data_IF_116972296866
#
_entry.id   IF_116972296866
#
_cell.length_a   1.000
_cell.length_b   1.000
_cell.length_c   1.000
_cell.angle_alpha   90.00
_cell.angle_beta   90.00
_cell.angle_gamma   90.00
#
_symmetry.space_group_name_H-M   'P 1'
#
loop_
_entity.id
_entity.type
_entity.pdbx_description
1 polymer ?
#
# COMPACT_ATOMS: atom_id res chain seq x y z
N UNK A 1 7.95 18.89 -33.03
CA UNK A 1 9.36 18.62 -33.58
C UNK A 1 9.98 19.41 -32.80
N UNK A 2 11.23 19.05 -32.25
CA UNK A 2 12.07 19.02 -30.90
C UNK A 2 13.76 19.59 -31.27
N UNK A 3 14.47 20.60 -31.20
CA UNK A 3 15.59 20.65 -31.49
C UNK A 3 16.33 19.78 -30.37
N UNK A 4 17.87 19.22 -31.10
CA UNK A 4 18.47 18.12 -30.30
C UNK A 4 19.43 19.24 -29.33
N UNK A 5 19.47 18.88 -28.06
CA UNK A 5 20.60 19.88 -27.08
C UNK A 5 22.19 19.52 -27.53
N UNK A 6 22.24 18.58 -28.44
CA UNK A 6 24.10 18.22 -28.89
C UNK A 6 24.47 18.93 -30.15
N UNK A 7 23.56 18.48 -30.63
CA UNK A 7 23.64 18.45 -32.37
C UNK A 7 22.64 19.72 -33.50
N UNK A 8 21.99 20.15 -32.37
CA UNK A 8 20.77 21.50 -33.31
C UNK A 8 20.25 21.42 -33.69
N UNK A 9 20.14 19.86 -34.48
CA UNK A 9 19.01 19.06 -35.63
C UNK A 9 18.06 19.17 -35.01
N UNK A 10 16.38 19.44 -36.15
CA UNK A 10 15.53 18.95 -35.46
C UNK A 10 14.95 17.73 -35.70
N UNK A 11 14.06 17.17 -34.49
CA UNK A 11 14.45 15.22 -34.58
C UNK A 11 12.92 15.51 -34.01
N UNK A 12 12.09 14.22 -34.04
CA UNK A 12 10.65 14.11 -33.50
C UNK A 12 10.68 14.48 -32.07
N UNK A 13 9.66 14.79 -31.04
CA UNK A 13 9.47 15.42 -30.13
C UNK A 13 9.73 13.79 -29.08
N UNK A 14 9.12 12.92 -29.33
CA UNK A 14 9.55 11.50 -28.74
C UNK A 14 10.85 11.06 -28.88
N UNK A 15 11.67 11.33 -29.65
CA UNK A 15 12.84 10.76 -29.99
C UNK A 15 13.83 10.49 -28.63
N UNK A 16 14.28 9.39 -28.32
CA UNK A 16 14.72 9.14 -27.11
C UNK A 16 16.60 9.04 -27.50
N UNK A 17 16.95 9.01 -28.75
CA UNK A 17 17.77 9.10 -29.44
C UNK A 17 17.81 9.32 -30.46
N UNK A 18 18.35 10.77 -30.36
CA UNK A 18 18.81 11.61 -31.98
C UNK A 18 19.36 10.59 -33.26
N UNK A 19 19.20 10.61 -34.12
CA UNK A 19 19.31 10.00 -35.26
C UNK A 19 20.63 10.39 -35.95
N UNK A 20 21.40 11.98 -35.31
CA UNK A 20 22.22 12.44 -36.39
C UNK A 20 23.57 12.09 -35.67
N UNK A 21 23.40 12.67 -33.96
CA UNK A 21 24.28 12.53 -33.58
C UNK A 21 24.79 11.12 -32.77
N UNK A 22 23.90 10.47 -32.49
CA UNK A 22 23.45 9.08 -31.76
C UNK A 22 23.56 9.88 -30.21
N UNK A 23 22.98 11.00 -29.83
CA UNK A 23 23.81 10.68 -28.16
C UNK A 23 21.97 10.58 -27.95
N UNK A 24 21.89 10.34 -26.82
CA UNK A 24 21.07 10.19 -25.84
C UNK A 24 20.25 11.41 -25.43
N UNK A 25 19.31 11.57 -25.59
CA UNK A 25 18.09 12.84 -25.20
C UNK A 25 17.55 12.58 -23.73
N UNK A 26 17.28 11.71 -23.47
CA UNK A 26 16.43 11.43 -21.70
C UNK A 26 17.28 10.30 -21.64
N UNK A 27 18.14 10.06 -20.54
CA UNK A 27 18.26 9.45 -19.48
C UNK A 27 17.19 9.39 -18.11
N UNK A 28 16.38 10.41 -18.02
CA UNK A 28 15.28 9.76 -17.22
C UNK A 28 14.42 8.91 -17.64
N UNK A 29 14.81 7.16 -17.45
CA UNK A 29 13.72 6.63 -17.20
C UNK A 29 12.58 6.88 -16.65
N UNK A 30 11.47 7.06 -16.80
CA UNK A 30 9.89 7.25 -16.01
C UNK A 30 10.40 6.02 -15.39
N UNK A 31 10.16 6.07 -13.86
CA UNK A 31 10.08 5.55 -13.15
C UNK A 31 8.38 4.83 -12.98
N UNK A 32 7.86 3.92 -13.59
CA UNK A 32 7.20 2.84 -13.77
C UNK A 32 6.52 3.11 -12.23
N UNK A 33 5.51 3.70 -11.45
CA UNK A 33 5.22 3.43 -10.42
C UNK A 33 3.96 2.38 -10.34
N UNK A 34 4.26 1.24 -10.39
CA UNK A 34 3.38 -0.18 -10.86
C UNK A 34 2.28 0.31 -9.41
N UNK A 35 0.94 0.79 -9.83
CA UNK A 35 -0.11 0.52 -9.67
C UNK A 35 -0.12 -0.61 -8.25
N UNK A 36 -0.12 -0.20 -7.10
CA UNK A 36 0.01 -1.26 -5.73
C UNK A 36 -1.75 -1.47 -5.40
N UNK A 37 -2.35 -2.37 -5.57
CA UNK A 37 -3.79 -2.32 -5.09
C UNK A 37 -4.21 -2.29 -3.58
N UNK A 38 -3.88 -1.40 -3.04
CA UNK A 38 -4.01 -1.08 -1.35
C UNK A 38 -5.63 -1.74 -0.91
N UNK A 39 -6.56 -1.56 -1.76
CA UNK A 39 -7.97 -1.60 -1.51
C UNK A 39 -8.08 -3.28 -1.48
N UNK A 40 -7.38 -3.95 -2.42
CA UNK A 40 -7.58 -5.82 -2.12
C UNK A 40 -7.45 -6.03 -0.73
N UNK A 41 -6.09 -6.16 -0.46
CA UNK A 41 -5.56 -6.50 1.06
C UNK A 41 -6.27 -5.98 2.15
N UNK A 42 -6.90 -4.18 2.05
CA UNK A 42 -7.87 -3.58 3.01
C UNK A 42 -8.61 -4.55 2.91
N UNK A 43 -9.31 -4.87 2.22
CA UNK A 43 -11.18 -5.37 2.00
C UNK A 43 -10.82 -7.12 2.68
N UNK A 44 -9.90 -7.72 2.22
CA UNK A 44 -9.68 -8.96 3.02
C UNK A 44 -9.31 -9.01 4.33
N UNK A 45 -8.60 -8.19 4.54
CA UNK A 45 -8.66 -7.83 6.16
C UNK A 45 -9.80 -7.93 7.19
N UNK A 46 -10.18 -6.58 6.79
CA UNK A 46 -11.58 -6.24 7.34
C UNK A 46 -12.66 -7.09 7.40
N UNK A 47 -12.50 -7.80 5.96
CA UNK A 47 -13.47 -9.04 6.10
C UNK A 47 -13.47 -10.15 6.98
N UNK A 48 -12.16 -10.30 7.02
CA UNK A 48 -11.40 -11.67 8.29
C UNK A 48 -11.56 -10.88 9.52
N UNK A 49 -11.49 -9.44 10.31
CA UNK A 49 -11.74 -9.23 11.54
C UNK A 49 -13.38 -9.03 11.71
N UNK A 50 -14.10 -8.91 10.65
CA UNK A 50 -15.80 -8.74 11.03
C UNK A 50 -16.10 -10.61 11.90
N UNK A 51 -15.28 -11.61 10.67
CA UNK A 51 -15.50 -13.12 10.98
C UNK A 51 -15.22 -13.31 12.35
N UNK A 52 -14.18 -12.67 12.71
CA UNK A 52 -13.38 -12.46 14.15
C UNK A 52 -14.47 -11.91 15.49
N UNK A 53 -15.56 -11.13 15.13
CA UNK A 53 -15.83 -11.02 16.36
C UNK A 53 -17.00 -12.22 16.44
N UNK A 54 -17.26 -13.10 15.78
CA UNK A 54 -18.45 -14.38 16.12
C UNK A 54 -17.89 -15.07 17.49
N UNK A 55 -18.16 -15.59 17.67
CA UNK A 55 -18.06 -16.50 19.61
C UNK A 55 -17.30 -17.30 18.88
N UNK A 56 -16.32 -17.93 18.20
CA UNK A 56 -15.25 -18.73 18.00
C UNK A 56 -14.44 -19.34 18.92
N UNK A 57 -14.94 -20.24 19.41
CA UNK A 57 -13.96 -20.78 20.98
C UNK A 57 -12.83 -21.92 20.36
N UNK A 58 -12.28 -21.64 19.09
CA UNK A 58 -10.80 -22.60 18.74
C UNK A 58 -10.04 -21.31 18.38
N UNK A 59 -8.86 -21.83 20.08
CA UNK A 59 -7.47 -21.18 19.34
C UNK A 59 -6.70 -20.79 18.07
N UNK A 60 -6.74 -22.25 17.30
CA UNK A 60 -6.52 -21.73 16.51
C UNK A 60 -6.85 -21.00 15.10
N UNK A 61 -7.99 -20.49 15.32
CA UNK A 61 -8.68 -19.15 14.23
C UNK A 61 -7.81 -18.06 15.01
N UNK A 62 -7.20 -17.50 16.36
CA UNK A 62 -6.54 -16.37 16.31
C UNK A 62 -5.17 -16.10 16.30
N UNK A 63 -4.82 -17.31 16.17
CA UNK A 63 -3.07 -17.52 15.44
C UNK A 63 -3.55 -17.41 13.72
N UNK A 64 -4.34 -17.47 13.17
CA UNK A 64 -4.16 -17.20 11.86
C UNK A 64 -4.97 -15.88 11.70
N UNK A 65 -5.97 -14.93 12.20
CA UNK A 65 -5.55 -13.64 12.55
C UNK A 65 -5.01 -12.87 12.45
N UNK A 66 -4.15 -13.39 13.34
CA UNK A 66 -2.67 -12.44 14.04
C UNK A 66 -1.81 -12.45 12.71
N UNK A 67 -1.64 -13.61 11.93
CA UNK A 67 -0.59 -13.39 10.94
C UNK A 67 -1.46 -13.10 9.61
N UNK A 68 -2.59 -12.63 9.15
CA UNK A 68 -3.43 -11.99 8.07
C UNK A 68 -3.59 -10.16 8.17
N UNK A 69 -3.65 -9.95 9.56
CA UNK A 69 -3.39 -8.93 9.92
C UNK A 69 -2.55 -8.24 9.72
N UNK A 70 -1.16 -9.39 10.80
CA UNK A 70 0.36 -8.44 10.74
C UNK A 70 0.65 -8.42 9.11
N UNK A 71 0.39 -9.12 8.76
CA UNK A 71 1.11 -9.26 6.84
C UNK A 71 0.11 -7.99 6.38
N UNK A 72 -1.19 -7.93 6.31
CA UNK A 72 -1.97 -6.74 5.45
C UNK A 72 -0.99 -5.30 5.94
N UNK A 73 -1.08 -5.28 7.92
CA UNK A 73 -0.51 -3.77 8.19
C UNK A 73 0.62 -3.75 7.87
N UNK A 74 1.80 -5.06 7.75
CA UNK A 74 2.93 -4.36 6.63
C UNK A 74 3.02 -4.19 5.64
N UNK A 75 2.05 -4.58 4.77
CA UNK A 75 2.47 -4.44 3.52
C UNK A 75 1.17 -2.76 3.16
N UNK A 76 0.53 -2.31 3.62
CA UNK A 76 0.24 -1.03 3.87
C UNK A 76 1.02 -0.51 4.52
N UNK A 77 1.33 -0.37 5.54
CA UNK A 77 2.59 0.54 6.14
C UNK A 77 3.31 1.07 4.96
N UNK A 78 4.18 -0.41 4.35
CA UNK A 78 5.16 -0.25 2.87
C UNK A 78 4.02 0.73 2.25
N UNK A 79 2.96 0.60 1.99
CA UNK A 79 2.60 1.28 0.39
C UNK A 79 2.04 2.77 1.40
N UNK A 80 2.20 3.27 2.43
CA UNK A 80 1.91 4.15 3.44
C UNK A 80 3.32 4.96 3.22
N UNK A 81 4.50 4.42 3.14
CA UNK A 81 6.06 4.91 3.09
C UNK A 81 5.76 5.68 1.41
N UNK A 82 5.47 4.97 0.42
CA UNK A 82 5.79 5.41 -1.03
C UNK A 82 4.75 6.16 -1.08
N UNK A 83 3.56 6.71 -0.23
CA UNK A 83 2.32 7.56 -0.16
C UNK A 83 2.86 8.42 0.34
N UNK A 84 3.94 8.73 1.33
CA UNK A 84 4.42 10.09 2.38
C UNK A 84 4.08 9.76 3.53
N UNK A 85 2.54 9.01 3.56
CA UNK A 85 1.64 9.16 4.68
C UNK A 85 2.28 8.99 6.47
N UNK A 86 3.15 9.62 6.40
CA UNK A 86 4.33 9.29 7.81
C UNK A 86 3.52 8.95 8.72
N UNK A 87 2.31 9.67 9.34
CA UNK A 87 1.19 8.78 10.27
C UNK A 87 0.68 7.60 10.28
N UNK A 88 0.17 7.07 8.89
CA UNK A 88 -0.28 5.90 8.78
C UNK A 88 0.49 4.85 8.74
N UNK A 89 2.12 5.41 8.63
CA UNK A 89 3.48 3.87 8.70
C UNK A 89 3.40 3.58 10.05
N UNK A 90 3.27 4.85 10.74
CA UNK A 90 3.57 4.49 12.34
C UNK A 90 2.11 3.52 13.12
N UNK A 91 1.17 4.22 12.45
CA UNK A 91 -0.79 3.38 12.97
C UNK A 91 -0.52 1.88 12.72
N UNK A 92 -0.10 1.63 11.08
CA UNK A 92 0.01 0.21 10.83
C UNK A 92 1.37 -0.03 11.13
N UNK A 93 1.90 0.56 11.33
CA UNK A 93 3.25 -0.47 12.68
C UNK A 93 2.99 -0.93 13.94
N UNK A 94 2.53 -0.05 14.54
CA UNK A 94 1.36 -0.64 15.92
C UNK A 94 0.84 -1.22 16.23
N UNK A 95 -0.79 -1.35 14.45
CA UNK A 95 -1.22 -3.08 14.27
C UNK A 95 -0.42 -3.82 14.36
N UNK A 96 0.92 -3.85 13.50
CA UNK A 96 1.15 -5.05 12.87
C UNK A 96 2.35 -5.75 14.41
N UNK A 97 2.78 -5.05 15.43
CA UNK A 97 3.38 -4.89 16.55
C UNK A 97 2.12 -5.33 17.71
N UNK A 98 1.31 -5.41 17.31
CA UNK A 98 0.18 -5.65 18.42
C UNK A 98 -0.41 -7.13 17.79
N UNK A 99 -0.70 -7.51 17.05
CA UNK A 99 -0.83 -8.62 16.12
C UNK A 99 0.23 -9.93 15.78
N UNK A 100 1.59 -9.07 16.18
CA UNK A 100 2.48 -10.18 16.03
C UNK A 100 2.63 -11.60 16.25
N UNK A 101 2.29 -12.72 15.13
CA UNK A 101 2.35 -13.85 16.07
C UNK A 101 3.38 -14.33 16.61
N UNK A 102 4.54 -13.93 16.49
CA UNK A 102 6.10 -14.28 17.22
C UNK A 102 5.67 -13.77 18.44
N UNK A 103 5.09 -13.07 18.97
CA UNK A 103 5.37 -12.21 20.12
C UNK A 103 4.04 -12.36 20.72
N UNK A 104 2.94 -13.67 21.40
CA UNK A 104 1.96 -13.20 21.10
C UNK A 104 1.92 -12.48 22.66
N UNK A 105 1.10 -11.54 22.91
CA UNK A 105 0.55 -10.76 23.78
C UNK A 105 -0.88 -11.69 24.52
N UNK A 106 -0.83 -11.92 25.81
CA UNK A 106 -1.23 -12.84 26.51
C UNK A 106 -2.35 -11.95 27.24
N UNK A 107 -3.58 -11.46 26.98
CA UNK A 107 -4.18 -10.18 27.00
C UNK A 107 -5.43 -10.84 27.70
N UNK A 108 -6.33 -10.50 27.92
CA UNK A 108 -7.83 -10.94 28.53
C UNK A 108 -8.82 -10.77 27.40
N UNK A 109 -9.81 -12.08 26.73
CA UNK A 109 -10.57 -11.70 25.76
C UNK A 109 -11.71 -10.68 25.69
N UNK A 110 -11.49 -10.16 26.49
CA UNK A 110 -12.35 -8.85 27.03
C UNK A 110 -11.67 -7.55 26.11
N UNK A 111 -10.70 -7.21 26.57
CA UNK A 111 -9.87 -6.34 25.93
C UNK A 111 -8.94 -6.95 24.32
N UNK A 112 -8.81 -7.86 24.18
CA UNK A 112 -8.65 -8.14 22.45
C UNK A 112 -9.92 -8.16 21.54
N UNK A 113 -11.17 -8.50 22.35
CA UNK A 113 -12.20 -7.58 21.69
C UNK A 113 -12.62 -6.20 21.02
N UNK A 114 -11.88 -5.91 22.35
CA UNK A 114 -12.39 -4.21 21.97
C UNK A 114 -10.40 -3.49 21.03
N UNK A 115 -9.50 -4.63 21.03
CA UNK A 115 -8.57 -4.25 20.16
C UNK A 115 -9.13 -4.97 18.71
N UNK A 116 -9.53 -5.59 18.38
CA UNK A 116 -10.37 -6.21 17.26
C UNK A 116 -10.81 -5.14 16.60
N UNK A 117 -12.24 -4.36 17.24
CA UNK A 117 -13.07 -3.42 16.64
C UNK A 117 -12.42 -2.12 16.29
N UNK A 118 -11.26 -1.68 17.10
CA UNK A 118 -10.79 -0.98 17.06
C UNK A 118 -9.61 -0.54 15.82
N UNK A 119 -9.22 -1.66 15.44
CA UNK A 119 -8.05 -2.44 14.44
C UNK A 119 -8.81 -2.47 13.45
N UNK A 120 -10.32 -2.96 12.82
CA UNK A 120 -11.46 -3.07 12.12
C UNK A 120 -11.82 -1.38 11.79
N UNK A 121 -12.08 -0.84 12.23
CA UNK A 121 -12.35 0.55 12.26
C UNK A 121 -10.92 1.48 11.75
N UNK A 122 -9.72 0.95 11.91
CA UNK A 122 -8.41 1.33 11.26
C UNK A 122 -8.01 1.00 9.88
N UNK A 123 -8.65 0.01 9.95
CA UNK A 123 -8.55 -0.70 7.98
C UNK A 123 -9.91 0.00 7.47
N UNK A 124 -11.09 0.35 7.92
CA UNK A 124 -12.01 0.57 6.85
C UNK A 124 -11.31 2.29 7.32
N UNK A 125 -11.23 3.02 7.80
CA UNK A 125 -10.63 4.49 7.38
C UNK A 125 -9.62 4.48 6.51
N UNK A 126 -8.40 3.58 6.37
CA UNK A 126 -7.46 3.21 5.99
C UNK A 126 -8.29 3.13 3.99
N UNK A 127 -9.25 2.40 3.86
CA UNK A 127 -9.87 2.36 2.31
C UNK A 127 -10.53 3.59 2.14
N UNK A 128 -10.63 4.29 3.04
CA UNK A 128 -11.76 5.80 2.84
C UNK A 128 -10.18 6.99 2.20
N UNK A 129 -9.29 6.75 2.92
CA UNK A 129 -8.69 7.82 2.94
C UNK A 129 -7.79 7.18 1.31
N UNK A 130 -7.71 5.81 1.08
CA UNK A 130 -6.90 5.53 -0.21
C UNK A 130 -8.03 5.39 -1.14
N UNK A 131 -9.11 5.41 -0.82
CA UNK A 131 -9.90 5.49 -2.24
C UNK A 131 -10.51 6.17 -2.57
N UNK A 132 -9.94 7.58 -2.33
CA UNK A 132 -9.74 8.77 -3.25
C UNK A 132 -8.24 8.80 -4.32
N UNK A 133 -7.42 7.95 -3.90
CA UNK A 133 -6.61 7.25 -5.35
C UNK A 133 -7.11 6.87 -6.62
N UNK A 134 -8.08 6.87 -6.68
CA UNK A 134 -8.94 7.12 -8.18
C UNK A 134 -7.98 7.42 -8.92
N UNK A 135 -6.52 7.21 -9.54
CA UNK A 135 -5.76 7.87 -10.43
C UNK A 135 -6.57 9.00 -11.49
N UNK A 136 -6.57 10.18 -11.46
CA UNK A 136 -6.96 11.02 -12.88
C UNK A 136 -6.06 10.90 -13.64
N UNK A 137 -6.72 9.35 -14.48
CA UNK A 137 -6.29 8.91 -15.62
C UNK A 137 -6.70 9.93 -16.72
N UNK A 138 -6.16 10.86 -16.84
CA UNK A 138 -6.01 11.51 -18.17
C UNK A 138 -4.66 11.11 -19.04
N UNK A 139 -4.94 9.51 -18.70
CA UNK A 139 -3.64 9.00 -20.32
C UNK A 139 -4.23 10.09 -21.14
N UNK A 140 -3.28 11.21 -21.57
CA UNK A 140 -3.01 11.93 -22.90
C UNK A 140 -3.10 10.71 -24.05
N UNK A 141 -4.43 10.52 -24.37
CA UNK A 141 -4.21 10.49 -26.02
C UNK A 141 -3.20 11.15 -26.78
#
# INVERSE_FOLDING_TARGET
>A
MKKCSFCAELIQDEAFKCRYCGEWLNAKQKKYRKKKPILLPSIIVAIFLLIAVMPIKEYSYYILIRWIVCLAAIYIAYCSYEAEKIYWIWIMGVVALIFNPIIPLNLGKGIWTIIDVITALVFVVTIFIFRNRKSNTKVLA
#
